data_IF_174878588947
#
_entry.id   IF_174878588947
#
_cell.length_a   1.000
_cell.length_b   1.000
_cell.length_c   1.000
_cell.angle_alpha   90.00
_cell.angle_beta   90.00
_cell.angle_gamma   90.00
#
_symmetry.space_group_name_H-M   'P 1'
#
loop_
_entity.id
_entity.type
_entity.pdbx_description
1 polymer ?
#
# COMPACT_ATOMS: atom_id res chain seq x y z
N UNK A 1 -24.90 50.50 -6.39
CA UNK A 1 -24.03 50.58 -5.81
C UNK A 1 -23.68 49.66 -4.63
N UNK A 2 -23.74 48.20 -4.96
CA UNK A 2 -23.94 46.99 -3.78
C UNK A 2 -22.28 46.62 -3.68
N UNK A 3 -21.84 46.80 -2.74
CA UNK A 3 -20.38 46.23 -2.19
C UNK A 3 -20.29 44.94 -1.48
N UNK A 4 -20.72 43.86 -2.14
CA UNK A 4 -20.58 42.49 -1.12
C UNK A 4 -19.26 42.61 -0.88
N UNK A 5 -19.31 42.08 0.16
CA UNK A 5 -18.39 41.73 1.16
C UNK A 5 -18.32 40.42 0.73
N UNK A 6 -17.52 39.80 0.05
CA UNK A 6 -16.30 37.91 -0.02
C UNK A 6 -15.48 38.06 0.77
N UNK A 7 -16.56 37.47 2.28
CA UNK A 7 -15.88 36.96 3.02
C UNK A 7 -14.88 35.96 3.02
N UNK A 8 -13.60 36.19 2.61
CA UNK A 8 -12.99 34.86 2.08
C UNK A 8 -12.87 34.00 3.69
N UNK A 9 -13.45 32.77 3.12
CA UNK A 9 -13.32 31.44 4.00
C UNK A 9 -12.75 30.71 4.01
N UNK A 10 -12.21 30.60 5.38
CA UNK A 10 -10.92 30.17 6.27
C UNK A 10 -11.20 28.84 5.75
N UNK A 11 -10.64 27.91 4.69
CA UNK A 11 -10.77 26.50 4.58
C UNK A 11 -9.85 25.99 5.68
N UNK A 12 -10.70 25.39 6.60
CA UNK A 12 -9.95 24.58 7.48
C UNK A 12 -9.57 22.97 7.02
N UNK A 13 -8.19 23.25 6.69
CA UNK A 13 -7.78 21.89 5.82
C UNK A 13 -7.95 20.73 7.47
N UNK A 14 -8.63 19.81 7.33
CA UNK A 14 -8.30 18.74 8.56
C UNK A 14 -7.34 18.42 8.78
N UNK A 15 -6.99 18.05 9.94
CA UNK A 15 -5.55 17.99 10.25
C UNK A 15 -5.08 16.61 8.94
N UNK A 16 -4.55 15.74 8.08
CA UNK A 16 -4.54 14.65 8.11
C UNK A 16 -2.99 14.00 9.01
N UNK A 17 -3.68 13.12 9.52
CA UNK A 17 -3.38 12.25 11.10
C UNK A 17 -2.17 11.04 9.83
N UNK A 18 -1.03 11.66 9.45
CA UNK A 18 0.15 10.57 8.90
C UNK A 18 1.09 10.12 10.23
N UNK A 19 0.86 8.57 10.17
CA UNK A 19 1.35 7.59 10.93
C UNK A 19 2.83 6.86 10.23
N UNK A 20 4.01 6.59 10.67
CA UNK A 20 5.19 5.72 10.56
C UNK A 20 5.93 5.37 12.01
N UNK A 21 5.27 3.41 11.64
CA UNK A 21 5.70 2.31 12.15
C UNK A 21 7.14 1.47 12.67
N UNK A 22 7.38 2.52 13.34
CA UNK A 22 8.97 2.11 13.26
C UNK A 22 9.15 0.92 13.67
N UNK A 23 10.13 -0.09 12.96
CA UNK A 23 10.69 -1.20 12.57
C UNK A 23 12.19 -1.27 12.73
N UNK A 24 13.24 -0.45 11.85
CA UNK A 24 14.31 -0.01 11.66
C UNK A 24 14.63 0.91 11.06
N UNK A 25 14.29 1.81 10.42
CA UNK A 25 14.57 3.29 9.85
C UNK A 25 15.60 3.60 11.16
N UNK A 26 16.99 3.89 9.94
CA UNK A 26 17.86 4.26 11.20
C UNK A 26 17.60 5.37 11.96
N UNK A 27 18.16 6.27 12.72
CA UNK A 27 17.74 7.28 13.37
C UNK A 27 17.27 8.71 12.71
N UNK A 28 18.86 8.70 11.59
CA UNK A 28 19.35 9.85 10.45
C UNK A 28 17.37 9.90 9.55
N UNK A 29 17.29 8.79 9.24
CA UNK A 29 16.18 8.62 8.19
C UNK A 29 14.70 8.91 9.59
N UNK A 30 14.45 8.42 10.09
CA UNK A 30 13.42 8.78 10.58
C UNK A 30 13.49 10.29 11.17
N UNK A 31 14.40 11.14 11.46
CA UNK A 31 14.58 12.75 11.82
C UNK A 31 14.21 13.53 10.46
N UNK A 32 14.71 12.84 9.34
CA UNK A 32 14.89 13.54 7.52
C UNK A 32 13.06 13.25 7.51
N UNK A 33 12.77 12.10 7.81
CA UNK A 33 11.33 12.22 7.64
C UNK A 33 10.27 13.21 8.29
N UNK A 34 10.42 12.85 9.94
CA UNK A 34 9.50 14.02 10.29
C UNK A 34 10.16 15.70 9.99
N UNK A 35 11.23 15.91 9.33
CA UNK A 35 11.91 16.72 8.82
C UNK A 35 11.29 17.72 7.54
N UNK A 36 10.84 16.69 6.88
CA UNK A 36 9.79 16.49 5.76
C UNK A 36 8.68 17.30 5.22
N UNK A 37 8.45 16.62 6.61
CA UNK A 37 6.72 16.76 6.95
C UNK A 37 5.99 17.38 7.93
N UNK A 38 6.60 18.71 8.56
CA UNK A 38 6.87 19.35 9.78
C UNK A 38 5.14 20.46 9.66
N UNK A 39 4.51 20.06 8.65
CA UNK A 39 3.01 20.87 8.32
C UNK A 39 2.46 19.65 9.05
N UNK A 40 3.02 18.60 8.95
CA UNK A 40 1.26 16.99 8.89
C UNK A 40 1.83 17.20 10.71
N UNK A 41 0.81 16.43 10.97
CA UNK A 41 0.86 16.22 12.77
C UNK A 41 1.19 14.45 12.24
N UNK A 42 2.50 14.30 12.57
CA UNK A 42 2.99 12.94 12.30
C UNK A 42 3.20 12.49 13.53
N UNK A 43 2.49 11.30 14.24
CA UNK A 43 2.71 10.29 15.44
C UNK A 43 3.48 9.34 14.92
N UNK A 44 4.66 9.23 15.48
CA UNK A 44 5.29 8.26 15.67
C UNK A 44 5.50 7.00 16.64
N UNK A 45 5.48 5.53 16.62
CA UNK A 45 5.03 4.61 17.58
C UNK A 45 6.14 3.76 17.09
N UNK A 46 6.61 3.73 18.64
CA UNK A 46 7.64 2.78 18.89
C UNK A 46 7.51 1.78 19.60
N UNK A 47 7.80 0.42 18.85
CA UNK A 47 7.81 -0.83 19.65
C UNK A 47 8.63 -1.64 19.68
N UNK A 48 9.47 -1.28 21.14
CA UNK A 48 10.82 -2.33 20.86
C UNK A 48 10.51 -3.61 20.89
N UNK A 49 11.40 -4.26 20.54
CA UNK A 49 11.90 -5.57 20.63
C UNK A 49 13.44 -5.91 20.35
N UNK A 50 14.36 -5.93 21.57
CA UNK A 50 15.83 -6.40 21.34
C UNK A 50 16.30 -7.59 20.26
N UNK A 51 17.46 -7.10 19.72
CA UNK A 51 18.28 -7.96 18.77
C UNK A 51 18.62 -7.98 17.44
N UNK A 52 19.77 -7.69 16.80
CA UNK A 52 20.33 -8.42 15.90
C UNK A 52 20.56 -7.67 14.57
N UNK A 53 21.58 -7.74 14.24
CA UNK A 53 22.42 -6.55 12.74
C UNK A 53 22.50 -6.82 11.85
N UNK A 54 22.23 -6.39 10.86
CA UNK A 54 23.03 -5.68 9.59
C UNK A 54 22.10 -5.50 8.31
N UNK A 55 23.55 -4.35 7.46
CA UNK A 55 23.13 -3.49 6.51
C UNK A 55 22.18 -3.98 5.12
N UNK A 56 21.21 -3.09 4.71
CA UNK A 56 20.96 -2.68 3.09
C UNK A 56 19.16 -2.10 3.13
N UNK A 57 19.43 -0.80 2.26
CA UNK A 57 18.47 -0.47 1.99
C UNK A 57 16.55 -0.50 2.39
N UNK A 58 16.65 0.76 3.14
CA UNK A 58 15.04 0.86 3.85
C UNK A 58 13.59 1.16 2.66
N UNK A 59 12.82 -0.40 2.52
CA UNK A 59 11.46 0.60 1.97
C UNK A 59 10.64 0.99 3.37
N UNK A 60 10.16 1.68 3.06
CA UNK A 60 9.21 2.34 3.95
C UNK A 60 7.98 1.37 3.72
N UNK A 61 6.73 2.03 4.29
CA UNK A 61 5.57 1.67 4.40
C UNK A 61 4.84 2.75 5.26
N UNK A 62 3.95 3.19 4.33
CA UNK A 62 2.99 4.49 4.92
C UNK A 62 1.44 4.18 5.08
N UNK A 63 1.36 3.51 6.01
CA UNK A 63 0.45 4.09 7.44
C UNK A 63 1.59 3.37 8.38
N UNK A 64 1.88 3.86 9.32
CA UNK A 64 3.14 3.38 10.04
C UNK A 64 3.85 2.38 9.23
N UNK A 65 5.04 2.70 9.08
CA UNK A 65 6.50 1.93 8.92
C UNK A 65 6.33 0.00 8.70
N UNK A 66 7.22 -0.59 8.19
CA UNK A 66 7.85 -2.00 8.07
C UNK A 66 9.35 -2.04 8.93
N UNK A 67 9.55 -3.56 8.56
CA UNK A 67 11.09 -3.57 8.63
C UNK A 67 11.61 -5.18 8.53
N UNK A 68 12.61 -5.99 8.87
CA UNK A 68 13.22 -6.09 7.40
C UNK A 68 12.54 -7.53 6.98
N UNK A 69 13.00 -7.97 5.44
CA UNK A 69 13.35 -9.17 4.87
C UNK A 69 12.71 -10.45 5.54
N UNK A 70 12.13 -11.41 5.36
CA UNK A 70 11.28 -12.81 6.09
C UNK A 70 10.65 -12.41 7.00
N UNK A 71 10.13 -11.05 8.15
CA UNK A 71 8.95 -10.74 8.42
C UNK A 71 7.73 -10.04 8.33
N UNK A 72 7.73 -9.60 6.70
CA UNK A 72 6.26 -8.90 6.14
C UNK A 72 5.49 -9.54 6.61
N UNK A 73 5.46 -10.47 6.86
CA UNK A 73 3.60 -11.58 6.67
C UNK A 73 3.36 -10.88 7.86
N UNK A 74 4.02 -10.19 9.20
CA UNK A 74 3.19 -10.27 10.27
C UNK A 74 2.61 -8.76 11.09
N UNK A 75 2.86 -7.67 9.74
CA UNK A 75 2.96 -6.40 9.93
C UNK A 75 1.53 -6.04 9.62
N UNK A 76 0.89 -6.19 8.66
CA UNK A 76 -0.28 -6.07 7.78
C UNK A 76 -1.46 -5.96 9.22
N UNK A 77 -1.26 -7.27 10.12
CA UNK A 77 -2.30 -7.55 11.32
C UNK A 77 -2.41 -6.98 12.30
N UNK A 78 -1.07 -5.99 12.78
CA UNK A 78 -0.85 -4.80 13.64
C UNK A 78 -2.45 -4.41 13.55
N UNK A 79 -2.33 -3.47 12.25
CA UNK A 79 -3.15 -2.08 12.60
C UNK A 79 -4.21 -2.34 13.55
N UNK A 80 -5.15 -3.40 13.57
CA UNK A 80 -6.17 -3.00 14.80
C UNK A 80 -5.45 -2.84 16.33
N UNK A 81 -4.40 -3.69 16.63
CA UNK A 81 -3.61 -3.21 17.88
C UNK A 81 -2.74 -2.21 17.88
N UNK A 82 -2.84 -1.88 17.04
CA UNK A 82 -1.65 -0.57 16.94
C UNK A 82 -2.49 0.82 17.14
N UNK A 83 -3.43 0.89 16.25
CA UNK A 83 -4.64 1.81 16.78
C UNK A 83 -5.90 1.62 17.31
N UNK A 84 -6.37 1.26 19.02
CA UNK A 84 -7.49 0.84 19.07
C UNK A 84 -8.20 1.82 18.72
N UNK A 85 -8.26 3.19 18.75
CA UNK A 85 -9.21 4.54 18.80
C UNK A 85 -9.25 4.91 16.99
N UNK A 86 -8.63 4.01 16.22
CA UNK A 86 -9.03 4.62 14.84
C UNK A 86 -10.17 3.96 14.17
N UNK A 87 -11.40 4.36 13.40
CA UNK A 87 -12.26 3.92 12.94
C UNK A 87 -11.99 3.36 11.42
N UNK A 88 -11.51 4.04 10.70
CA UNK A 88 -11.42 3.71 9.43
C UNK A 88 -9.71 4.41 9.13
N UNK A 89 -9.39 3.96 7.75
CA UNK A 89 -7.65 4.14 7.64
C UNK A 89 -7.43 4.01 6.11
N UNK A 90 -6.62 5.00 5.23
CA UNK A 90 -6.49 4.80 3.72
C UNK A 90 -4.97 4.59 3.91
N UNK A 91 -4.65 3.64 3.28
CA UNK A 91 -3.44 2.43 3.63
C UNK A 91 -2.65 2.69 1.99
N UNK A 92 -1.26 3.53 2.29
CA UNK A 92 -0.33 3.68 1.00
C UNK A 92 0.86 2.59 1.29
N UNK A 93 1.42 1.88 0.39
CA UNK A 93 2.54 1.76 0.19
C UNK A 93 3.82 2.61 0.04
N UNK A 94 5.22 2.09 -0.38
CA UNK A 94 6.27 3.35 0.15
C UNK A 94 6.38 3.51 -1.63
N UNK A 95 5.91 2.76 -2.35
CA UNK A 95 6.27 3.05 -3.59
C UNK A 95 5.21 3.27 -4.93
N UNK A 96 4.42 4.28 -3.91
CA UNK A 96 3.34 4.49 -4.45
C UNK A 96 3.34 6.45 -4.72
N UNK A 97 2.83 7.53 -5.48
CA UNK A 97 2.80 8.39 -5.75
C UNK A 97 1.17 9.14 -5.72
N UNK A 98 1.34 10.12 -4.68
CA UNK A 98 -0.16 10.94 -4.85
C UNK A 98 -0.87 11.98 -5.84
N UNK A 99 -1.28 11.72 -6.80
CA UNK A 99 -1.04 13.22 -7.55
C UNK A 99 -2.78 13.90 -7.58
N UNK A 100 -3.20 13.60 -6.69
CA UNK A 100 -4.75 13.87 -6.15
C UNK A 100 -5.06 13.84 -4.43
N UNK A 101 -6.09 14.64 -4.40
CA UNK A 101 -6.18 14.80 -3.21
C UNK A 101 -7.48 13.52 -2.97
N UNK A 102 -6.89 12.43 -1.92
CA UNK A 102 -7.59 11.53 -1.87
C UNK A 102 -8.95 11.79 -0.57
N UNK A 103 -9.12 12.74 -0.24
CA UNK A 103 -10.14 12.96 0.82
C UNK A 103 -11.70 12.47 0.46
N UNK A 104 -11.81 12.56 -1.31
CA UNK A 104 -13.31 11.55 -1.49
C UNK A 104 -13.15 9.91 -1.43
N UNK A 105 -11.67 9.32 -0.68
CA UNK A 105 -11.62 8.21 -0.66
C UNK A 105 -12.34 7.97 0.69
N UNK A 106 -12.21 8.99 1.77
CA UNK A 106 -12.83 8.44 3.25
C UNK A 106 -14.15 8.44 2.97
N UNK A 107 -15.03 8.91 1.85
CA UNK A 107 -16.44 8.82 1.95
C UNK A 107 -16.92 7.83 1.42
N UNK A 108 -16.46 7.08 0.56
CA UNK A 108 -16.61 5.45 0.32
C UNK A 108 -17.27 4.76 1.22
N UNK A 109 -18.50 4.57 0.97
CA UNK A 109 -19.30 3.07 1.53
C UNK A 109 -18.64 1.85 1.05
N UNK A 110 -18.18 1.47 2.09
CA UNK A 110 -17.48 -0.21 2.25
C UNK A 110 -19.10 -1.47 1.85
N UNK A 111 -20.05 -0.99 2.15
CA UNK A 111 -21.07 -1.65 1.86
C UNK A 111 -20.80 -2.65 3.64
N UNK A 112 -20.41 -2.47 4.64
CA UNK A 112 -19.88 -2.94 5.52
C UNK A 112 -18.69 -4.32 5.40
N UNK A 113 -18.11 -3.89 4.39
CA UNK A 113 -16.84 -4.46 3.70
C UNK A 113 -15.81 -3.83 4.83
N UNK A 114 -14.44 -4.66 4.96
CA UNK A 114 -13.53 -4.62 5.52
C UNK A 114 -12.54 -3.33 4.68
N UNK A 115 -11.98 -3.79 3.22
CA UNK A 115 -11.41 -3.24 2.64
C UNK A 115 -11.92 -2.54 1.49
N UNK A 116 -11.82 -1.36 0.82
CA UNK A 116 -12.01 -0.95 -0.14
C UNK A 116 -10.73 -1.49 -1.17
N UNK A 117 -10.96 -1.87 -2.43
CA UNK A 117 -9.40 -1.87 -3.01
C UNK A 117 -10.28 -1.95 -4.44
N UNK A 118 -9.11 -1.46 -5.21
CA UNK A 118 -9.47 -1.70 -6.68
C UNK A 118 -9.26 -3.45 -7.14
N UNK A 119 -9.95 -4.08 -7.98
CA UNK A 119 -10.00 -5.14 -8.37
C UNK A 119 -8.95 -5.60 -9.82
N UNK A 120 -8.44 -6.69 -9.41
CA UNK A 120 -7.23 -6.40 -10.20
C UNK A 120 -7.64 -7.81 -11.81
N UNK A 121 -9.24 -8.04 -11.85
CA UNK A 121 -9.33 -8.64 -12.90
C UNK A 121 -10.28 -8.07 -13.76
N UNK A 122 -10.47 -6.81 -13.92
CA UNK A 122 -10.76 -5.97 -14.65
C UNK A 122 -10.35 -4.85 -15.16
N UNK A 123 -10.01 -4.60 -16.43
CA UNK A 123 -9.23 -3.35 -16.44
C UNK A 123 -8.52 -3.45 -18.05
N UNK A 124 -8.09 -2.27 -18.70
CA UNK A 124 -7.60 -2.74 -20.15
C UNK A 124 -6.15 -2.95 -20.09
N UNK A 125 -5.47 -2.83 -19.26
CA UNK A 125 -4.13 -3.57 -18.76
C UNK A 125 -4.34 -5.08 -18.84
N UNK A 126 -3.61 -6.19 -19.89
CA UNK A 126 -3.96 -7.47 -20.02
C UNK A 126 -2.62 -7.86 -18.92
N UNK A 127 -1.58 -7.51 -18.90
CA UNK A 127 -0.99 -7.73 -18.25
C UNK A 127 -1.22 -7.50 -16.56
N UNK A 128 -1.57 -6.48 -15.92
CA UNK A 128 -1.93 -6.17 -14.40
C UNK A 128 -3.27 -6.47 -14.13
N UNK A 129 -4.23 -5.62 -14.58
CA UNK A 129 -5.61 -6.02 -14.49
C UNK A 129 -6.12 -7.83 -15.35
N UNK A 130 -5.52 -8.39 -15.36
CA UNK A 130 -6.15 -9.76 -15.59
C UNK A 130 -5.56 -11.20 -14.48
N UNK A 131 -5.49 -10.66 -13.47
CA UNK A 131 -5.22 -11.55 -11.62
C UNK A 131 -6.50 -11.73 -11.63
N UNK A 132 -6.29 -12.90 -11.93
CA UNK A 132 -7.80 -13.97 -10.49
C UNK A 132 -6.76 -14.84 -9.34
N UNK A 133 -7.81 -15.80 -9.14
CA UNK A 133 -7.26 -16.36 -7.85
C UNK A 133 -5.82 -17.57 -8.45
N UNK A 134 -6.35 -17.83 -9.60
CA UNK A 134 -5.83 -18.68 -10.29
C UNK A 134 -4.48 -18.62 -10.50
N UNK A 135 -3.77 -17.57 -10.21
CA UNK A 135 -2.59 -16.66 -10.98
C UNK A 135 -1.69 -16.27 -9.61
N UNK A 136 -2.34 -16.93 -8.55
CA UNK A 136 -2.00 -16.57 -6.89
C UNK A 136 -1.85 -17.81 -6.07
N UNK A 137 -2.57 -18.73 -6.85
CA UNK A 137 -2.70 -20.02 -5.92
C UNK A 137 -2.54 -21.44 -6.87
N UNK A 138 -1.98 -22.80 -6.17
CA UNK A 138 -1.44 -23.84 -6.67
C UNK A 138 -3.07 -24.31 -6.58
N UNK A 139 -3.73 -24.20 -7.78
CA UNK A 139 -5.21 -25.41 -7.56
C UNK A 139 -4.57 -27.05 -7.95
N UNK A 140 -3.57 -27.10 -8.00
CA UNK A 140 -3.26 -28.73 -7.96
C UNK A 140 -3.52 -29.46 -6.19
N UNK A 141 -3.44 -28.14 -5.44
CA UNK A 141 -3.43 -28.49 -4.00
C UNK A 141 -4.75 -28.82 -3.56
N UNK A 142 -4.68 -30.60 -2.96
CA UNK A 142 -6.45 -29.79 -2.92
C UNK A 142 -7.31 -29.46 -1.63
N UNK A 143 -6.55 -28.71 -0.40
CA UNK A 143 -7.20 -27.60 -0.03
C UNK A 143 -7.22 -26.86 -0.76
N UNK A 144 -6.41 -26.30 -1.56
CA UNK A 144 -6.72 -25.17 -2.39
C UNK A 144 -8.11 -25.20 -3.45
N UNK A 145 -7.77 -26.18 -4.07
CA UNK A 145 -9.21 -26.28 -5.32
C UNK A 145 -10.27 -26.93 -4.23
N UNK A 146 -10.50 -27.23 -3.50
CA UNK A 146 -11.72 -27.34 -1.95
C UNK A 146 -12.09 -26.02 -2.06
N UNK A 147 -11.57 -25.29 -1.22
CA UNK A 147 -12.03 -24.28 -0.80
C UNK A 147 -11.89 -22.69 -1.64
N UNK A 148 -11.43 -22.30 -2.92
CA UNK A 148 -11.21 -21.27 -3.64
C UNK A 148 -11.53 -21.54 -4.98
N UNK A 149 -12.39 -20.35 -5.84
CA UNK A 149 -12.74 -20.44 -7.09
C UNK A 149 -11.29 -19.92 -8.05
N UNK A 150 -10.65 -20.56 -9.10
CA UNK A 150 -9.84 -20.28 -9.69
C UNK A 150 -10.45 -18.77 -10.44
N UNK A 151 -11.25 -18.58 -10.87
CA UNK A 151 -11.87 -17.48 -11.49
C UNK A 151 -12.24 -16.07 -10.53
N UNK A 152 -12.34 -16.38 -9.21
CA UNK A 152 -12.66 -15.78 -8.25
C UNK A 152 -11.59 -14.28 -8.39
N UNK A 153 -11.93 -13.09 -8.29
CA UNK A 153 -11.20 -11.90 -8.80
C UNK A 153 -10.21 -11.38 -7.44
N UNK A 154 -9.30 -11.41 -7.98
CA UNK A 154 -8.10 -10.73 -7.19
C UNK A 154 -8.09 -9.26 -6.94
N UNK A 155 -7.61 -8.85 -5.83
CA UNK A 155 -7.50 -7.26 -6.30
C UNK A 155 -5.86 -6.69 -5.54
N UNK A 156 -5.78 -5.39 -5.60
CA UNK A 156 -4.19 -4.77 -4.88
C UNK A 156 -4.29 -3.94 -3.76
N UNK A 157 -3.30 -4.56 -3.14
CA UNK A 157 -2.41 -3.95 -2.45
C UNK A 157 -1.96 -2.71 -2.37
N UNK A 158 -1.60 -2.02 -1.99
CA UNK A 158 -1.01 -0.76 -1.85
C UNK A 158 -1.12 0.61 -1.76
N UNK A 159 -2.79 0.53 -2.22
CA UNK A 159 -3.77 1.59 -1.35
C UNK A 159 -5.10 0.88 -1.56
N UNK A 160 -5.67 1.12 -0.33
CA UNK A 160 -6.65 0.50 0.32
C UNK A 160 -7.37 1.42 1.53
N UNK A 161 -8.77 1.22 1.60
CA UNK A 161 -9.63 1.85 2.59
C UNK A 161 -10.15 0.53 3.75
N UNK A 162 -9.44 0.68 5.05
CA UNK A 162 -9.55 -0.16 5.63
C UNK A 162 -10.68 0.45 6.67
N UNK A 163 -11.91 -0.42 6.62
CA UNK A 163 -12.52 -0.01 7.69
C UNK A 163 -12.24 -0.89 9.19
N UNK A 164 -11.79 0.33 10.25
CA UNK A 164 -11.35 -0.87 11.46
C UNK A 164 -12.24 -1.52 12.35
N UNK A 165 -13.34 -0.25 12.13
CA UNK A 165 -14.53 -1.07 13.71
C UNK A 165 -15.03 -2.60 12.36
N UNK A 166 -15.23 -2.42 11.24
CA UNK A 166 -15.45 -3.78 10.44
C UNK A 166 -14.76 -4.86 10.93
N UNK A 167 -13.34 -4.72 10.69
CA UNK A 167 -12.53 -5.67 10.67
C UNK A 167 -12.54 -6.19 12.12
N UNK A 168 -12.59 -5.31 13.12
CA UNK A 168 -12.67 -5.92 14.62
C UNK A 168 -14.05 -6.86 14.75
N UNK A 169 -14.24 -6.71 14.25
CA UNK A 169 -15.53 -7.70 14.09
C UNK A 169 -15.71 -8.91 13.97
N UNK A 170 -14.70 -9.37 12.47
CA UNK A 170 -14.61 -10.28 11.51
C UNK A 170 -13.19 -11.22 12.62
N UNK A 171 -12.85 -12.59 11.54
CA UNK A 171 -12.13 -13.85 11.83
C UNK A 171 -11.36 -13.68 11.15
N UNK A 172 -10.90 -12.14 10.11
CA UNK A 172 -10.01 -12.14 9.37
C UNK A 172 -8.26 -12.51 9.63
N UNK A 173 -8.19 -12.53 10.92
CA UNK A 173 -6.81 -12.07 11.55
C UNK A 173 -6.69 -14.02 11.36
N UNK A 174 -7.91 -15.13 12.35
CA UNK A 174 -7.59 -16.19 12.54
C UNK A 174 -7.62 -17.32 11.25
N UNK A 175 -8.21 -16.65 10.16
CA UNK A 175 -8.53 -16.96 8.88
C UNK A 175 -6.54 -17.14 8.06
N UNK A 176 -6.14 -15.53 7.93
CA UNK A 176 -4.91 -15.37 7.85
C UNK A 176 -4.08 -16.78 8.42
N UNK A 177 -3.85 -16.84 9.62
CA UNK A 177 -2.96 -17.25 10.69
C UNK A 177 -3.42 -18.55 10.18
N UNK A 178 -4.90 -19.09 10.34
CA UNK A 178 -4.65 -21.18 9.65
C UNK A 178 -4.51 -20.89 8.43
N UNK A 179 -4.44 -20.07 7.55
CA UNK A 179 -4.14 -20.19 6.17
C UNK A 179 -2.56 -20.77 5.90
N UNK A 180 -1.70 -19.15 6.67
CA UNK A 180 -0.61 -19.28 6.84
C UNK A 180 -0.38 -20.64 7.47
N UNK A 181 -0.26 -21.52 8.41
CA UNK A 181 -0.40 -22.22 9.12
C UNK A 181 -0.29 -23.66 8.28
N UNK A 182 -1.16 -23.74 7.44
CA UNK A 182 -1.50 -24.60 6.56
C UNK A 182 -0.52 -24.83 5.06
N UNK A 183 -0.39 -23.80 4.87
CA UNK A 183 0.70 -23.57 4.00
C UNK A 183 2.28 -23.59 3.98
N UNK A 184 2.20 -23.60 5.37
CA UNK A 184 3.49 -24.03 6.02
C UNK A 184 3.97 -25.67 6.51
N UNK A 185 3.01 -26.67 6.56
CA UNK A 185 2.58 -27.83 6.60
C UNK A 185 2.55 -28.79 5.34
N UNK A 186 2.38 -27.60 4.45
CA UNK A 186 2.16 -28.57 2.91
C UNK A 186 3.72 -27.73 2.53
N UNK A 187 5.21 -27.34 2.85
CA UNK A 187 5.66 -26.79 2.54
C UNK A 187 5.85 -26.10 1.80
N UNK A 188 5.00 -24.78 1.85
CA UNK A 188 4.71 -23.64 0.75
C UNK A 188 4.21 -23.76 -0.18
N UNK A 189 3.57 -24.94 -0.35
CA UNK A 189 3.26 -25.42 -1.70
C UNK A 189 1.71 -24.82 -2.39
N UNK A 190 1.11 -24.29 -1.23
CA UNK A 190 -0.31 -23.66 -1.76
C UNK A 190 -0.33 -22.40 -2.55
N UNK A 191 1.00 -21.80 -2.56
CA UNK A 191 1.04 -20.39 -3.27
C UNK A 191 2.56 -19.63 -3.27
N UNK A 192 2.89 -19.14 -4.21
CA UNK A 192 3.86 -18.27 -4.51
C UNK A 192 4.11 -17.90 -3.61
N UNK A 193 5.59 -17.72 -3.26
CA UNK A 193 5.83 -16.10 -1.92
C UNK A 193 5.33 -15.21 -2.13
N UNK A 194 4.89 -14.76 -1.71
CA UNK A 194 4.28 -12.97 -0.78
C UNK A 194 3.67 -12.57 0.01
N UNK A 195 3.02 -11.89 0.71
CA UNK A 195 2.17 -11.20 1.08
C UNK A 195 0.87 -11.28 0.90
N UNK A 196 0.19 -11.14 -0.44
CA UNK A 196 -0.61 -10.65 -1.21
C UNK A 196 -1.57 -12.26 -1.45
N UNK A 197 -1.08 -13.66 -1.85
CA UNK A 197 -1.69 -14.78 -1.49
C UNK A 197 -2.48 -14.96 -0.27
N UNK A 198 -1.86 -14.65 1.20
CA UNK A 198 -2.53 -15.08 2.13
C UNK A 198 -3.44 -13.88 2.40
N UNK A 199 -3.34 -12.48 2.33
CA UNK A 199 -3.83 -11.43 2.25
C UNK A 199 -5.53 -11.58 1.85
N UNK A 200 -5.26 -12.28 0.18
CA UNK A 200 -6.71 -12.35 -1.19
C UNK A 200 -7.38 -13.42 -0.12
N UNK A 201 -6.66 -15.08 0.48
CA UNK A 201 -7.46 -15.63 1.49
C UNK A 201 -8.69 -14.96 2.39
N UNK A 202 -7.71 -14.34 3.57
CA UNK A 202 -8.41 -13.80 4.08
C UNK A 202 -9.25 -12.79 4.73
N UNK A 203 -9.23 -11.67 3.62
CA UNK A 203 -9.99 -10.87 3.29
C UNK A 203 -11.47 -11.56 2.06
N UNK A 204 -11.34 -12.50 1.63
CA UNK A 204 -12.72 -13.62 1.05
C UNK A 204 -13.53 -13.15 1.74
N UNK A 205 -14.59 -12.51 0.90
CA UNK A 205 -15.38 -12.03 0.99
C UNK A 205 -15.96 -10.80 1.93
N UNK A 206 -14.63 -10.42 2.55
CA UNK A 206 -14.84 -8.90 3.13
C UNK A 206 -14.38 -7.97 2.40
N UNK A 207 -14.09 -7.68 0.92
CA UNK A 207 -13.64 -6.61 0.15
C UNK A 207 -14.72 -5.92 -1.10
N UNK A 208 -14.67 -4.88 -0.86
CA UNK A 208 -15.46 -3.71 -1.72
C UNK A 208 -14.66 -3.13 -2.91
N UNK A 209 -15.13 -3.54 -3.99
CA UNK A 209 -14.51 -3.00 -5.41
C UNK A 209 -14.57 -1.25 -5.39
N UNK A 210 -13.57 -1.02 -5.20
CA UNK A 210 -13.29 0.80 -5.37
C UNK A 210 -12.93 1.07 -6.81
N UNK A 211 -13.12 2.13 -7.67
CA UNK A 211 -13.22 2.70 -8.91
C UNK A 211 -11.16 2.30 -9.53
N UNK A 212 -11.05 1.70 -10.53
CA UNK A 212 -9.87 1.55 -10.79
C UNK A 212 -8.83 3.14 -11.34
N UNK A 213 -9.46 3.78 -11.24
CA UNK A 213 -8.99 5.54 -11.09
C UNK A 213 -8.20 5.83 -9.88
N UNK A 214 -8.69 5.55 -8.60
CA UNK A 214 -8.11 5.29 -7.53
C UNK A 214 -6.75 5.02 -7.79
N UNK A 215 -6.52 4.02 -8.18
CA UNK A 215 -5.17 2.85 -7.84
C UNK A 215 -4.56 2.73 -9.24
N UNK A 216 -3.28 2.97 -9.89
CA UNK A 216 -3.18 2.65 -11.05
C UNK A 216 -2.03 1.64 -10.37
N UNK A 217 -1.83 0.31 -11.25
CA UNK A 217 -0.95 -0.55 -11.04
C UNK A 217 0.21 -0.64 -12.17
N UNK A 218 1.41 -1.36 -11.85
CA UNK A 218 2.19 -1.81 -13.11
C UNK A 218 3.47 -0.97 -13.24
N UNK A 219 3.43 0.02 -12.74
CA UNK A 219 4.70 1.51 -12.93
C UNK A 219 6.12 0.02 -12.63
N UNK A 220 6.09 -0.81 -12.15
CA UNK A 220 7.56 -1.49 -11.77
C UNK A 220 7.37 -2.67 -12.65
N UNK A 221 6.82 -2.98 -13.43
CA UNK A 221 6.29 -4.54 -14.19
C UNK A 221 6.53 -3.98 -15.79
N UNK A 222 6.42 -3.21 -16.56
CA UNK A 222 6.44 -2.84 -17.77
C UNK A 222 6.62 -1.33 -18.30
N UNK A 223 7.26 -1.18 -19.55
CA UNK A 223 7.64 0.02 -20.33
C UNK A 223 6.73 0.06 -21.02
N UNK A 224 5.50 -0.38 -21.24
CA UNK A 224 4.65 -0.11 -22.53
C UNK A 224 3.23 0.38 -21.67
N UNK A 225 3.66 1.42 -20.58
CA UNK A 225 2.30 2.08 -20.12
C UNK A 225 1.86 2.88 -20.39
N UNK A 226 0.81 3.18 -20.57
CA UNK A 226 -0.11 4.33 -21.10
C UNK A 226 -0.11 5.38 -19.91
N UNK A 227 1.00 6.77 -20.88
CA UNK A 227 1.15 7.86 -19.73
C UNK A 227 -0.13 8.90 -19.47
N UNK A 228 -0.98 8.78 -20.78
CA UNK A 228 -2.07 9.28 -20.11
C UNK A 228 -3.05 8.94 -18.95
N UNK A 229 -2.93 7.89 -19.07
CA UNK A 229 -3.49 7.22 -18.27
C UNK A 229 -3.18 7.79 -17.02
N UNK A 230 -1.36 7.25 -16.94
CA UNK A 230 -0.58 7.72 -15.32
C UNK A 230 -0.91 9.31 -15.12
N UNK A 231 -1.18 9.96 -15.91
CA UNK A 231 -1.12 11.62 -16.12
C UNK A 231 -2.40 11.75 -14.75
N UNK A 232 -3.69 10.66 -15.32
CA UNK A 232 -4.91 10.66 -14.66
C UNK A 232 -5.52 10.25 -13.42
N UNK A 233 -4.59 9.15 -12.91
CA UNK A 233 -4.81 8.13 -11.88
C UNK A 233 -4.54 8.98 -10.41
N UNK A 234 -5.43 8.46 -9.26
CA UNK A 234 -4.83 9.60 -8.13
C UNK A 234 -4.15 9.14 -7.72
N UNK A 235 -3.83 7.36 -7.66
CA UNK A 235 -2.58 7.19 -6.96
C UNK A 235 -1.91 6.33 -8.23
N UNK A 236 -0.84 6.39 -8.41
CA UNK A 236 -0.28 5.35 -9.38
C UNK A 236 1.13 5.03 -8.34
N UNK A 237 1.34 3.71 -8.83
CA UNK A 237 1.94 2.90 -8.08
C UNK A 237 3.09 2.01 -8.68
N UNK A 238 3.97 1.92 -8.20
CA UNK A 238 5.78 1.12 -8.94
C UNK A 238 5.40 -0.13 -8.11
N UNK A 239 4.75 -0.99 -7.86
CA UNK A 239 4.56 -2.16 -7.90
C UNK A 239 5.29 -2.85 -8.86
N UNK A 240 6.19 -4.09 -8.05
CA UNK A 240 7.11 -4.81 -8.99
C UNK A 240 8.69 -4.13 -8.61
N UNK A 241 9.39 -4.97 -9.24
CA UNK A 241 10.87 -4.83 -9.31
C UNK A 241 11.25 -3.18 -9.86
N UNK A 242 10.58 -2.90 -11.13
CA UNK A 242 11.51 -1.82 -11.50
C UNK A 242 10.82 -0.20 -10.75
N UNK A 243 11.94 -0.19 -10.14
CA UNK A 243 11.67 1.28 -9.08
C UNK A 243 12.20 2.17 -9.46
N UNK A 244 11.73 3.30 -9.47
CA UNK A 244 11.70 4.72 -10.32
C UNK A 244 12.90 5.60 -9.61
N UNK A 245 13.65 4.85 -8.31
CA UNK A 245 14.99 5.30 -8.00
C UNK A 245 16.02 4.61 -8.21
N UNK A 246 15.84 3.54 -8.96
CA UNK A 246 17.04 2.79 -9.61
C UNK A 246 17.00 2.56 -10.87
N UNK A 247 18.40 2.07 -11.24
CA UNK A 247 18.73 2.20 -12.69
C UNK A 247 17.87 1.27 -13.65
N UNK A 248 17.19 0.30 -12.80
CA UNK A 248 16.35 -0.72 -13.44
C UNK A 248 14.88 -0.42 -13.91
N UNK A 249 14.16 1.16 -13.44
CA UNK A 249 13.52 1.79 -13.47
C UNK A 249 12.66 2.15 -15.03
N UNK A 250 11.58 2.61 -15.05
CA UNK A 250 11.45 3.10 -16.85
C UNK A 250 11.77 4.19 -16.81
N UNK A 251 12.84 5.24 -17.74
CA UNK A 251 12.83 5.88 -17.94
C UNK A 251 11.49 7.26 -17.99
N UNK A 252 10.62 7.14 -18.78
CA UNK A 252 9.43 7.69 -19.12
C UNK A 252 8.69 7.46 -18.01
N UNK A 253 8.61 6.60 -16.86
CA UNK A 253 7.78 6.54 -15.81
C UNK A 253 8.29 7.01 -14.44
N UNK A 254 9.82 8.03 -14.28
CA UNK A 254 10.73 8.25 -13.40
C UNK A 254 10.23 10.16 -13.09
N UNK A 255 9.85 10.62 -14.22
CA UNK A 255 9.47 11.48 -14.16
C UNK A 255 8.64 12.09 -13.17
N UNK A 256 7.68 11.02 -13.12
CA UNK A 256 6.43 11.55 -12.11
C UNK A 256 6.52 11.13 -10.51
N UNK A 257 7.88 10.49 -10.39
CA UNK A 257 8.25 10.83 -8.64
C UNK A 257 9.41 11.36 -8.44
N UNK A 258 10.31 11.68 -9.61
CA UNK A 258 11.98 12.02 -9.23
C UNK A 258 10.99 13.84 -9.08
N UNK A 259 9.71 14.50 -9.58
CA UNK A 259 9.75 15.57 -9.35
C UNK A 259 9.46 16.06 -7.65
N UNK A 260 9.45 15.06 -6.45
CA UNK A 260 8.95 15.30 -5.65
C UNK A 260 10.09 14.84 -4.86
N UNK A 261 11.41 14.90 -5.53
CA UNK A 261 12.81 14.83 -4.57
C UNK A 261 13.14 15.27 -4.32
N UNK A 262 13.47 15.98 -3.12
CA UNK A 262 14.48 17.16 -2.68
C UNK A 262 15.71 16.72 -3.17
N UNK A 263 16.31 17.15 -3.82
CA UNK A 263 18.00 16.75 -4.68
C UNK A 263 18.90 18.07 -4.01
N UNK A 264 18.46 18.90 -3.58
CA UNK A 264 19.56 20.13 -2.16
C UNK A 264 19.91 18.72 -0.79
N UNK A 265 19.13 17.75 -0.83
CA UNK A 265 19.23 17.08 0.80
C UNK A 265 20.34 16.12 0.34
N UNK A 266 21.28 16.59 1.58
CA UNK A 266 22.29 15.97 1.76
C UNK A 266 22.36 14.46 1.77
N UNK A 267 21.55 14.37 2.70
CA UNK A 267 20.92 12.21 2.54
C UNK A 267 20.43 11.99 1.22
N UNK A 268 19.98 12.63 0.52
CA UNK A 268 19.22 12.13 -0.91
C UNK A 268 20.72 12.05 -1.50
N UNK A 269 21.41 13.21 -1.91
CA UNK A 269 22.37 12.98 -2.34
C UNK A 269 23.40 12.38 -2.38
N UNK A 270 23.60 11.46 -1.03
CA UNK A 270 24.01 10.31 -0.74
C UNK A 270 23.54 9.11 -1.22
N UNK A 271 22.11 8.93 -1.83
CA UNK A 271 21.54 7.87 -2.10
C UNK A 271 22.05 7.65 -3.61
N UNK A 272 22.56 8.30 -4.57
CA UNK A 272 23.04 8.05 -5.75
C UNK A 272 21.62 8.01 -6.43
N UNK A 273 20.29 8.74 -6.03
CA UNK A 273 19.32 8.83 -6.93
C UNK A 273 19.60 9.99 -8.41
N UNK A 274 18.77 9.07 -9.53
CA UNK A 274 18.83 9.92 -10.66
C UNK A 274 18.59 11.05 -10.94
N UNK A 275 18.68 11.68 -11.32
CA UNK A 275 17.97 13.26 -11.24
C UNK A 275 17.82 12.75 -13.24
N UNK A 276 15.92 13.24 -13.54
CA UNK A 276 15.14 13.28 -14.93
C UNK A 276 16.00 14.43 -15.42
#
# INVERSE_FOLDING_TARGET
MGSESTTMGTIMLEPILVRLLHGYLLQNCSREVRSTFHYLTISAFISQRKHQSNYLFSSGLFILEDAPCEKGKERKEKMLNLFPNLDKVVFLDDDVVIQRDLSALWEIDLEGKVNGAVETCKGEDDWVMSKRFKNYFNFSHPLIAKNLDPDECAWAYGMNIFDLRAWRKTNIRETYHSWLKENLKSNLTMWKLGTLPPALIAFKDHVHPIDPSWHMLGLGYQNNTDIESVKKAAVIHYNGQSKPWLEIGFEQLRPFWTKYVNYSNDFVRNCHILES
#
